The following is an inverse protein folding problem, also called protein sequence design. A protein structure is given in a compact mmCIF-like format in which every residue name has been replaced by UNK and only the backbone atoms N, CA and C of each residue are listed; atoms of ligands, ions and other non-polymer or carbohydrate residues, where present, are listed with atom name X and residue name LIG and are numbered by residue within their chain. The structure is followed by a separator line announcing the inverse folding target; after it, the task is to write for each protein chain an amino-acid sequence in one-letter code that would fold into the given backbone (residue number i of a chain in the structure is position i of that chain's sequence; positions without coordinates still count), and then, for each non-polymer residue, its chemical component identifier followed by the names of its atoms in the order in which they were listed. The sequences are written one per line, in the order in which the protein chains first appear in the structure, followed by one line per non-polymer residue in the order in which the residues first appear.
data_IF_855070619194
#
_entry.id   IF_855070619194
#
_cell.length_a   1.000
_cell.length_b   1.000
_cell.length_c   1.000
_cell.angle_alpha   90.00
_cell.angle_beta   90.00
_cell.angle_gamma   90.00
#
_symmetry.space_group_name_H-M   'P 1'
#
loop_
_entity.id
_entity.type
_entity.pdbx_description
1 polymer ?
#
# COMPACT_ATOMS: atom_id res chain seq x y z
N UNK A 1 -0.49 -30.83 -24.51
CA UNK A 1 -0.66 -29.59 -24.71
C UNK A 1 -0.47 -28.70 -23.17
N UNK A 2 0.03 -27.77 -23.18
CA UNK A 2 0.37 -27.43 -21.47
C UNK A 2 -1.68 -26.50 -21.18
N UNK A 3 -2.04 -26.56 -20.84
CA UNK A 3 -3.21 -25.61 -20.57
C UNK A 3 -3.25 -24.58 -19.58
N UNK A 4 -3.05 -23.58 -19.90
CA UNK A 4 -2.54 -22.20 -19.18
C UNK A 4 -3.68 -21.19 -19.31
N UNK A 5 -4.49 -20.53 -18.61
CA UNK A 5 -5.25 -19.38 -18.12
C UNK A 5 -4.48 -17.73 -17.84
N UNK A 6 -4.70 -16.96 -18.78
CA UNK A 6 -4.47 -15.26 -18.63
C UNK A 6 -5.65 -14.71 -18.01
N UNK A 7 -5.13 -14.00 -16.91
CA UNK A 7 -5.58 -13.54 -15.82
C UNK A 7 -5.30 -11.99 -16.26
N UNK A 8 -5.70 -10.87 -17.08
CA UNK A 8 -5.52 -9.66 -17.21
C UNK A 8 -6.37 -8.50 -16.24
N UNK A 9 -5.86 -7.40 -15.78
CA UNK A 9 -6.13 -6.68 -15.09
C UNK A 9 -5.32 -5.74 -14.46
N UNK A 10 -5.33 -4.88 -13.86
CA UNK A 10 -4.81 -3.26 -12.91
C UNK A 10 -4.19 -4.21 -12.30
N UNK A 11 -4.20 -4.67 -11.07
CA UNK A 11 -3.99 -5.19 -9.50
C UNK A 11 -3.07 -4.16 -9.14
N UNK A 12 -4.00 -2.86 -8.67
CA UNK A 12 -3.23 -1.71 -8.13
C UNK A 12 -4.22 -1.32 -7.03
N UNK A 13 -3.93 -2.12 -5.72
CA UNK A 13 -2.84 -3.67 -5.84
C UNK A 13 -3.88 -4.42 -6.22
N UNK A 14 -3.44 -5.98 -6.06
CA UNK A 14 -3.84 -7.44 -6.06
C UNK A 14 -4.00 -7.54 -4.68
N UNK A 15 -4.82 -8.16 -4.28
CA UNK A 15 -6.03 -8.33 -3.24
C UNK A 15 -6.58 -9.89 -3.20
N UNK A 16 -6.99 -10.42 -2.02
CA UNK A 16 -7.66 -11.58 -1.88
C UNK A 16 -8.49 -12.21 -2.31
N UNK A 17 -9.51 -11.12 -3.29
CA UNK A 17 -10.68 -11.62 -4.57
C UNK A 17 -10.13 -12.07 -5.69
N UNK A 18 -8.68 -11.08 -5.77
CA UNK A 18 -8.08 -11.80 -7.07
C UNK A 18 -7.65 -13.64 -6.89
N UNK A 19 -6.66 -13.61 -5.75
CA UNK A 19 -6.25 -14.74 -5.79
C UNK A 19 -7.50 -16.39 -5.58
N UNK A 20 -8.53 -15.82 -5.14
CA UNK A 20 -9.47 -16.56 -5.16
C UNK A 20 -10.34 -16.99 -6.18
N UNK A 21 -10.24 -15.88 -7.06
CA UNK A 21 -10.53 -15.66 -8.76
C UNK A 21 -9.58 -17.07 -9.49
N UNK A 22 -8.51 -16.64 -8.74
CA UNK A 22 -7.41 -17.02 -9.78
C UNK A 22 -7.27 -19.20 -9.39
N UNK A 23 -7.01 -18.81 -8.03
CA UNK A 23 -7.92 -20.38 -7.54
C UNK A 23 -8.92 -21.26 -7.85
N UNK A 24 -9.56 -20.75 -8.20
CA UNK A 24 -11.43 -21.12 -8.53
C UNK A 24 -11.28 -21.40 -10.25
N UNK A 25 -10.38 -20.56 -10.86
CA UNK A 25 -10.22 -20.23 -12.24
C UNK A 25 -9.55 -21.35 -12.67
N UNK A 26 -8.54 -21.67 -11.98
CA UNK A 26 -7.52 -23.03 -12.06
C UNK A 26 -7.66 -24.04 -11.95
N UNK A 27 -8.24 -24.50 -10.79
CA UNK A 27 -9.47 -25.64 -10.55
C UNK A 27 -10.76 -25.46 -11.10
N UNK A 28 -11.69 -25.03 -11.35
CA UNK A 28 -12.78 -24.94 -12.58
C UNK A 28 -12.25 -25.59 -14.07
N UNK A 29 -11.44 -25.00 -14.73
CA UNK A 29 -10.83 -25.35 -16.18
C UNK A 29 -9.91 -26.53 -16.12
N UNK A 30 -9.67 -27.46 -15.06
CA UNK A 30 -8.40 -28.47 -14.91
C UNK A 30 -6.90 -27.61 -15.64
N UNK A 31 -6.81 -26.28 -15.54
CA UNK A 31 -5.66 -25.94 -16.10
C UNK A 31 -4.26 -26.01 -15.15
N UNK A 32 -2.94 -26.31 -15.84
CA UNK A 32 -1.48 -26.74 -15.36
C UNK A 32 -1.44 -24.92 -14.53
N UNK A 33 -1.96 -24.02 -15.35
CA UNK A 33 -1.22 -23.08 -14.79
C UNK A 33 -2.32 -21.85 -14.60
N UNK A 34 -1.74 -20.71 -14.19
CA UNK A 34 -2.70 -19.14 -14.47
C UNK A 34 -1.21 -18.23 -14.14
N UNK A 35 -1.56 -17.24 -15.45
CA UNK A 35 -0.72 -16.59 -15.22
C UNK A 35 -1.10 -14.75 -15.12
N UNK A 36 -0.91 -14.23 -14.59
CA UNK A 36 -1.44 -12.56 -14.34
C UNK A 36 -0.53 -11.94 -15.39
N UNK A 37 -1.53 -11.24 -16.06
CA UNK A 37 -1.18 -10.09 -16.99
C UNK A 37 -1.20 -8.97 -16.18
N UNK A 38 -0.58 -8.00 -15.77
CA UNK A 38 -0.65 -6.59 -15.21
C UNK A 38 -0.67 -5.70 -16.74
N UNK A 39 -2.07 -4.66 -16.91
CA UNK A 39 -1.51 -4.06 -17.62
C UNK A 39 -0.64 -3.03 -17.67
N UNK A 40 -0.03 -2.33 -18.99
CA UNK A 40 0.86 -1.54 -18.77
C UNK A 40 0.56 -0.20 -17.92
N UNK A 41 -0.19 0.44 -19.18
CA UNK A 41 -1.23 1.09 -17.93
C UNK A 41 -2.67 1.42 -17.86
N UNK A 42 -3.29 1.95 -16.81
CA UNK A 42 -4.37 1.93 -17.04
C UNK A 42 -4.93 3.02 -17.83
N UNK A 43 -5.48 3.39 -18.64
CA UNK A 43 -5.70 4.66 -19.15
C UNK A 43 -6.60 5.24 -18.65
N UNK A 44 -7.60 5.01 -17.54
CA UNK A 44 -8.75 5.76 -17.09
C UNK A 44 -8.17 5.96 -15.59
N UNK A 45 -6.67 5.66 -15.16
CA UNK A 45 -6.21 6.26 -13.58
C UNK A 45 -5.21 6.61 -14.04
N UNK A 46 -4.90 8.08 -13.70
CA UNK A 46 -3.70 9.09 -13.81
C UNK A 46 -3.16 8.58 -12.21
N UNK A 47 -4.18 8.46 -11.08
CA UNK A 47 -2.68 7.45 -9.44
C UNK A 47 -2.50 6.60 -9.37
N UNK A 48 -2.41 5.36 -10.74
CA UNK A 48 -2.30 4.04 -10.45
C UNK A 48 -0.52 4.12 -10.01
N UNK A 49 0.01 3.20 -9.32
CA UNK A 49 1.28 2.97 -9.17
C UNK A 49 2.15 2.55 -10.39
N UNK A 50 3.37 2.34 -10.30
CA UNK A 50 3.98 1.94 -11.42
C UNK A 50 3.66 0.63 -11.50
N UNK A 51 3.82 0.36 -13.15
CA UNK A 51 4.13 -1.18 -13.73
C UNK A 51 5.06 -2.10 -12.54
N UNK A 52 5.83 -1.30 -12.29
CA UNK A 52 7.20 -2.28 -11.45
C UNK A 52 6.59 -2.96 -10.17
N UNK A 53 5.97 -1.83 -9.59
CA UNK A 53 5.71 -2.04 -7.77
C UNK A 53 4.05 -3.13 -8.30
N UNK A 54 3.36 -2.83 -9.23
CA UNK A 54 2.21 -3.82 -9.10
C UNK A 54 2.43 -4.89 -9.34
N UNK A 55 3.80 -5.32 -10.39
CA UNK A 55 4.28 -6.60 -10.92
C UNK A 55 4.87 -7.10 -9.70
N UNK A 56 5.68 -6.02 -8.83
CA UNK A 56 6.22 -6.55 -7.42
C UNK A 56 5.07 -7.34 -6.45
N UNK A 57 4.32 -6.50 -6.53
CA UNK A 57 3.10 -7.11 -5.54
C UNK A 57 2.24 -8.31 -5.61
N UNK A 58 2.12 -8.50 -7.23
CA UNK A 58 1.63 -9.77 -8.06
C UNK A 58 2.78 -10.98 -7.34
N UNK A 59 4.00 -11.09 -7.75
CA UNK A 59 4.68 -11.75 -7.35
C UNK A 59 5.06 -12.04 -6.19
N UNK A 60 5.12 -10.87 -4.94
CA UNK A 60 4.90 -11.12 -3.65
C UNK A 60 3.57 -12.33 -3.23
N UNK A 61 2.25 -11.60 -4.10
CA UNK A 61 1.19 -12.33 -3.84
C UNK A 61 0.95 -13.81 -3.74
N UNK A 62 1.83 -13.81 -4.81
CA UNK A 62 2.15 -15.71 -5.59
C UNK A 62 2.85 -16.67 -5.22
N UNK A 63 4.00 -15.92 -3.93
CA UNK A 63 4.84 -16.66 -3.81
C UNK A 63 4.48 -18.11 -3.02
N UNK A 64 5.09 -18.83 -3.58
CA UNK A 64 4.49 -20.37 -2.76
C UNK A 64 3.27 -21.09 -3.51
N UNK A 65 3.41 -20.72 -4.93
CA UNK A 65 2.18 -20.99 -5.41
C UNK A 65 2.25 -21.70 -7.02
N UNK A 66 3.27 -22.54 -6.99
CA UNK A 66 3.77 -23.15 -8.11
C UNK A 66 2.95 -23.09 -9.56
N UNK A 67 1.50 -23.45 -9.43
CA UNK A 67 0.70 -22.89 -10.74
C UNK A 67 0.12 -21.19 -11.00
N UNK A 68 1.22 -20.23 -10.02
CA UNK A 68 0.60 -19.10 -10.63
C UNK A 68 2.42 -18.52 -11.15
N UNK A 69 2.23 -17.45 -11.93
CA UNK A 69 3.12 -16.66 -12.50
C UNK A 69 2.26 -15.49 -12.33
N UNK A 70 3.71 -14.55 -13.05
CA UNK A 70 3.17 -12.87 -13.54
C UNK A 70 4.10 -12.87 -14.68
N UNK A 71 3.52 -12.00 -16.10
CA UNK A 71 3.69 -12.16 -17.04
C UNK A 71 4.07 -10.61 -17.36
N UNK A 72 5.39 -10.26 -17.50
CA UNK A 72 5.97 -9.05 -18.20
C UNK A 72 5.36 -8.54 -19.61
N UNK A 73 4.40 -9.29 -20.36
CA UNK A 73 4.07 -9.02 -21.75
C UNK A 73 3.93 -7.31 -22.27
N UNK A 74 2.71 -7.15 -21.29
CA UNK A 74 2.87 -5.85 -21.77
C UNK A 74 3.46 -4.59 -21.31
N UNK A 75 4.56 -4.79 -20.39
CA UNK A 75 5.67 -3.78 -20.18
C UNK A 75 5.93 -3.35 -21.79
N UNK A 76 6.44 -4.36 -22.31
CA UNK A 76 7.43 -4.12 -23.74
C UNK A 76 6.40 -4.20 -25.02
N UNK A 77 4.92 -4.13 -25.20
CA UNK A 77 4.33 -3.79 -26.31
C UNK A 77 3.70 -2.58 -26.00
N UNK A 78 3.67 -1.56 -27.68
CA UNK A 78 3.37 -0.39 -27.62
C UNK A 78 2.04 -0.38 -26.87
N UNK A 79 1.80 1.51 -26.68
CA UNK A 79 0.59 1.94 -25.88
C UNK A 79 -0.11 2.38 -26.90
N UNK A 80 -1.68 2.50 -26.81
CA UNK A 80 -2.19 1.44 -25.78
C UNK A 80 -1.68 0.29 -25.96
N UNK A 81 -1.74 -0.85 -24.47
CA UNK A 81 -2.04 -1.93 -24.91
C UNK A 81 -3.27 -2.55 -24.64
N UNK A 82 -3.22 -3.67 -25.83
CA UNK A 82 -4.42 -4.68 -26.33
C UNK A 82 -4.51 -5.64 -26.31
N UNK A 83 -5.12 -6.64 -25.85
CA UNK A 83 -5.18 -8.29 -25.40
C UNK A 83 -5.08 -8.90 -26.84
N UNK A 84 -5.28 -8.54 -28.25
CA UNK A 84 -5.14 -8.80 -28.96
C UNK A 84 -3.61 -9.12 -29.09
N UNK A 85 -3.00 -8.15 -29.45
CA UNK A 85 -1.89 -7.82 -29.03
C UNK A 85 -0.99 -8.92 -28.42
N UNK A 86 -1.03 -9.15 -26.96
CA UNK A 86 -1.03 -9.51 -26.12
C UNK A 86 -0.97 -11.31 -26.32
N UNK A 87 -2.26 -11.45 -26.65
CA UNK A 87 -2.32 -13.33 -27.13
C UNK A 87 -1.48 -13.54 -28.26
N UNK A 88 -1.36 -13.05 -29.39
CA UNK A 88 -0.25 -12.92 -30.33
C UNK A 88 0.87 -13.36 -29.88
N UNK A 89 1.24 -11.78 -29.06
CA UNK A 89 2.81 -12.18 -28.32
C UNK A 89 2.68 -14.03 -27.86
N UNK A 90 2.18 -14.50 -26.58
CA UNK A 90 2.30 -15.49 -25.91
C UNK A 90 1.45 -16.44 -26.50
N UNK A 91 0.81 -16.78 -27.60
CA UNK A 91 0.67 -17.66 -28.85
C UNK A 91 2.18 -17.84 -29.02
N UNK A 92 2.40 -17.09 -29.95
CA UNK A 92 4.16 -17.08 -30.81
C UNK A 92 5.17 -17.86 -29.72
N UNK A 93 5.28 -17.38 -28.63
CA UNK A 93 6.24 -17.21 -27.54
C UNK A 93 6.08 -18.91 -26.91
N UNK A 94 5.30 -19.58 -26.92
CA UNK A 94 4.66 -20.57 -26.23
C UNK A 94 3.54 -21.41 -27.38
N UNK A 95 3.99 -21.76 -28.58
CA UNK A 95 3.62 -22.97 -29.75
C UNK A 95 2.77 -24.08 -29.17
N UNK A 96 3.28 -24.77 -28.42
CA UNK A 96 2.53 -25.85 -27.27
C UNK A 96 1.64 -25.46 -26.50
N UNK A 97 1.29 -23.86 -26.17
CA UNK A 97 0.24 -23.89 -24.71
C UNK A 97 -1.01 -23.65 -25.29
N UNK A 98 -2.32 -24.42 -24.63
CA UNK A 98 -3.28 -23.77 -24.77
C UNK A 98 -3.94 -22.53 -24.10
N UNK A 99 -4.25 -21.60 -24.38
CA UNK A 99 -4.29 -20.61 -23.92
C UNK A 99 -6.09 -20.59 -23.12
N UNK A 100 -6.33 -20.08 -21.87
CA UNK A 100 -7.94 -19.26 -21.83
C UNK A 100 -7.44 -17.88 -21.40
N UNK A 101 -8.73 -16.97 -21.65
CA UNK A 101 -8.54 -15.47 -20.93
C UNK A 101 -9.69 -16.08 -20.10
N UNK A 102 -9.12 -15.30 -18.74
CA UNK A 102 -10.54 -15.11 -18.00
C UNK A 102 -10.77 -13.55 -17.68
N UNK A 103 -12.47 -13.85 -17.60
CA UNK A 103 -13.03 -12.18 -17.58
C UNK A 103 -13.71 -12.76 -16.23
N UNK A 104 -14.29 -11.30 -16.02
CA UNK A 104 -15.52 -11.32 -15.23
C UNK A 104 -16.84 -11.21 -15.77
N UNK A 105 -17.84 -11.65 -15.23
CA UNK A 105 -19.06 -11.31 -15.91
C UNK A 105 -19.72 -10.17 -16.12
N UNK A 106 -18.95 -9.11 -15.96
CA UNK A 106 -19.74 -7.82 -15.37
C UNK A 106 -18.10 -7.28 -17.28
N UNK A 107 -17.88 -7.44 -17.98
CA UNK A 107 -17.29 -7.80 -18.96
C UNK A 107 -17.63 -8.13 -20.46
N UNK A 108 -18.76 -8.85 -20.04
CA UNK A 108 -19.22 -9.82 -21.39
C UNK A 108 -19.76 -8.74 -22.44
N UNK A 109 -20.80 -7.74 -21.82
CA UNK A 109 -21.66 -6.92 -22.45
C UNK A 109 -20.71 -6.02 -23.18
N UNK A 110 -19.55 -5.87 -23.06
CA UNK A 110 -18.60 -4.97 -23.46
C UNK A 110 -16.83 -5.89 -24.65
N UNK A 111 -17.42 -7.14 -24.56
CA UNK A 111 -16.20 -7.82 -25.23
C UNK A 111 -16.33 -7.41 -26.95
N UNK A 112 -17.40 -7.37 -27.54
CA UNK A 112 -17.89 -6.59 -28.54
C UNK A 112 -17.06 -5.54 -28.84
N UNK A 113 -16.29 -4.73 -27.74
CA UNK A 113 -16.02 -3.19 -27.85
C UNK A 113 -14.16 -3.59 -28.06
N UNK A 114 -14.02 -4.26 -27.61
CA UNK A 114 -12.34 -5.30 -27.88
C UNK A 114 -12.03 -4.72 -29.16
N UNK A 115 -10.90 -4.39 -29.35
CA UNK A 115 -9.70 -4.24 -30.54
C UNK A 115 -9.77 -5.45 -31.29
N UNK A 116 -10.16 -6.06 -32.38
CA UNK A 116 -10.24 -7.22 -33.27
C UNK A 116 -10.92 -8.70 -32.54
N UNK A 117 -12.03 -8.28 -31.91
CA UNK A 117 -13.02 -8.71 -30.58
C UNK A 117 -12.93 -10.34 -31.35
N UNK A 118 -12.93 -10.30 -32.72
CA UNK A 118 -13.62 -11.20 -33.76
C UNK A 118 -12.53 -12.60 -33.47
N UNK A 119 -11.61 -11.86 -34.06
CA UNK A 119 -10.02 -12.62 -34.45
C UNK A 119 -9.53 -12.93 -32.95
N UNK A 120 -9.88 -12.13 -32.13
CA UNK A 120 -9.48 -12.23 -30.51
C UNK A 120 -10.17 -13.90 -30.18
N UNK A 121 -11.40 -14.02 -30.23
CA UNK A 121 -12.25 -15.22 -30.06
C UNK A 121 -11.85 -16.27 -31.10
N UNK A 122 -11.20 -15.88 -32.20
CA UNK A 122 -10.99 -16.92 -32.93
C UNK A 122 -9.43 -18.02 -32.59
N UNK A 123 -8.45 -16.82 -31.62
CA UNK A 123 -7.25 -16.99 -31.08
C UNK A 123 -7.35 -17.85 -29.80
N UNK A 124 -8.16 -17.45 -28.73
CA UNK A 124 -8.42 -18.17 -27.90
C UNK A 124 -9.79 -18.38 -27.17
N UNK A 125 -9.66 -19.22 -25.98
CA UNK A 125 -10.98 -19.76 -25.59
C UNK A 125 -11.61 -18.38 -24.21
N UNK A 126 -12.52 -17.55 -24.33
CA UNK A 126 -12.45 -16.92 -23.01
C UNK A 126 -13.10 -17.74 -21.95
N UNK A 127 -13.04 -17.36 -20.60
CA UNK A 127 -13.73 -18.26 -19.35
C UNK A 127 -13.91 -16.95 -18.60
N UNK A 128 -15.27 -17.54 -18.34
CA UNK A 128 -15.96 -16.12 -17.30
C UNK A 128 -16.21 -16.59 -16.16
N UNK A 129 -15.88 -15.68 -15.09
CA UNK A 129 -15.59 -15.84 -13.60
C UNK A 129 -17.06 -14.99 -12.93
N UNK A 130 -18.09 -16.00 -13.13
CA UNK A 130 -19.33 -15.66 -12.93
C UNK A 130 -19.41 -14.62 -11.47
N UNK A 131 -19.88 -13.54 -11.24
CA UNK A 131 -20.59 -12.41 -10.52
C UNK A 131 -21.68 -11.96 -10.06
N UNK A 132 -22.31 -12.49 -8.62
CA UNK A 132 -23.86 -11.96 -8.77
C UNK A 132 -24.03 -10.80 -9.14
N UNK A 133 -25.45 -10.46 -9.67
CA UNK A 133 -25.54 -9.16 -10.60
C UNK A 133 -25.62 -9.29 -11.83
N UNK A 134 -24.72 -9.85 -12.40
CA UNK A 134 -24.42 -9.85 -14.10
C UNK A 134 -24.75 -11.49 -14.48
N UNK A 135 -26.37 -11.20 -15.15
CA UNK A 135 -26.88 -12.59 -16.10
C UNK A 135 -26.52 -12.45 -17.42
N UNK A 136 -25.74 -11.80 -18.34
CA UNK A 136 -25.62 -11.69 -19.69
C UNK A 136 -25.81 -12.73 -20.20
N UNK A 137 -26.20 -13.24 -21.29
CA UNK A 137 -26.31 -14.70 -22.09
C UNK A 137 -25.05 -14.83 -22.92
N UNK A 138 -24.60 -15.65 -22.58
CA UNK A 138 -23.12 -15.53 -23.04
C UNK A 138 -23.23 -17.67 -23.53
N UNK A 139 -21.97 -17.76 -24.60
CA UNK A 139 -21.55 -19.73 -24.75
C UNK A 139 -20.11 -19.86 -24.00
N UNK A 140 -19.40 -19.31 -23.52
CA UNK A 140 -18.05 -19.12 -22.94
C UNK A 140 -18.06 -19.92 -21.78
N UNK A 141 -17.55 -21.25 -21.24
CA UNK A 141 -17.36 -21.79 -20.31
C UNK A 141 -17.27 -20.72 -19.16
N UNK A 142 -18.18 -21.29 -18.13
CA UNK A 142 -18.46 -20.49 -16.49
C UNK A 142 -17.86 -20.91 -15.41
N UNK A 143 -17.08 -20.22 -15.03
CA UNK A 143 -16.86 -21.00 -13.33
C UNK A 143 -17.43 -20.03 -12.61
N UNK A 144 -17.70 -20.89 -11.86
CA UNK A 144 -18.63 -20.22 -10.36
C UNK A 144 -17.58 -20.37 -9.23
N UNK A 145 -17.63 -19.36 -8.45
CA UNK A 145 -16.99 -19.14 -6.98
C UNK A 145 -17.89 -17.91 -6.12
N UNK A 146 -17.21 -18.43 -5.15
CA UNK A 146 -17.66 -16.95 -4.17
C UNK A 146 -17.67 -15.40 -4.37
N UNK A 147 -18.06 -14.90 -4.60
CA UNK A 147 -18.10 -13.33 -4.62
C UNK A 147 -17.39 -12.66 -3.19
N UNK A 148 -16.33 -12.14 -3.45
CA UNK A 148 -15.17 -11.59 -2.85
C UNK A 148 -15.95 -9.99 -2.48
N UNK A 149 -16.27 -10.02 -0.93
CA UNK A 149 -16.49 -8.33 -1.01
C UNK A 149 -14.82 -7.41 -0.57
N UNK A 150 -13.87 -7.63 -1.28
CA UNK A 150 -13.02 -6.34 -1.07
C UNK A 150 -12.54 -6.30 -3.29
N UNK A 151 -12.22 -4.38 -2.74
CA UNK A 151 -11.86 -3.80 -4.51
C UNK A 151 -10.29 -3.15 -3.85
N UNK A 152 -9.83 -3.13 -4.86
CA UNK A 152 -8.40 -2.40 -4.76
C UNK A 152 -8.79 -1.25 -4.09
N UNK A 153 -9.71 -0.58 -4.60
CA UNK A 153 -10.13 0.94 -3.88
C UNK A 153 -9.68 1.15 -2.37
N UNK A 154 -10.65 0.20 -1.94
CA UNK A 154 -11.08 -0.31 -0.44
C UNK A 154 -9.34 -0.20 0.15
N UNK A 155 -8.31 -1.19 -0.51
CA UNK A 155 -7.13 -1.31 -0.32
C UNK A 155 -6.39 -0.09 -0.40
N UNK A 156 -6.59 0.71 -1.49
CA UNK A 156 -5.83 1.89 -1.59
C UNK A 156 -6.12 2.90 -0.46
N UNK A 157 -7.43 2.76 -0.15
CA UNK A 157 -7.96 3.94 0.89
C UNK A 157 -8.08 3.43 2.60
N UNK A 158 -7.50 1.99 2.56
CA UNK A 158 -7.25 1.75 4.07
C UNK A 158 -8.21 1.59 4.91
N UNK A 159 -9.25 1.28 4.41
CA UNK A 159 -10.66 0.75 4.88
C UNK A 159 -10.73 -0.87 4.35
N UNK A 160 -10.08 -1.26 4.08
CA UNK A 160 -9.73 -2.73 3.73
C UNK A 160 -7.86 -3.71 3.96
N UNK A 161 -7.99 -4.36 4.91
CA UNK A 161 -6.40 -5.15 4.13
C UNK A 161 -6.61 -6.43 4.20
N UNK A 162 -7.78 -6.41 3.50
CA UNK A 162 -8.02 -8.03 2.53
C UNK A 162 -7.05 -8.24 1.50
N UNK A 163 -6.02 -8.65 1.75
CA UNK A 163 -4.90 -8.95 0.46
C UNK A 163 -3.90 -9.61 1.35
N UNK A 164 -3.07 -9.87 0.54
CA UNK A 164 -1.78 -11.09 1.00
C UNK A 164 -0.86 -10.08 2.15
N UNK A 165 -0.28 -10.79 3.41
CA UNK A 165 0.15 -10.01 4.00
C UNK A 165 1.43 -9.49 3.62
N UNK A 166 2.49 -10.21 2.57
CA UNK A 166 3.27 -10.03 1.66
C UNK A 166 3.07 -8.46 0.77
N UNK A 167 2.04 -8.47 0.26
CA UNK A 167 1.17 -7.24 -0.40
C UNK A 167 1.34 -6.14 0.64
N UNK A 168 0.80 -6.12 1.84
CA UNK A 168 0.03 -5.23 2.79
C UNK A 168 1.72 -4.58 3.23
N UNK A 169 2.83 -5.42 3.46
CA UNK A 169 4.13 -5.02 3.98
C UNK A 169 4.37 -3.86 3.31
N UNK A 170 4.83 -5.08 1.94
CA UNK A 170 5.17 -3.78 0.84
C UNK A 170 5.30 -2.61 0.35
N UNK A 171 3.57 -2.61 0.13
CA UNK A 171 2.97 -1.09 0.43
C UNK A 171 3.32 -0.25 0.95
N UNK A 172 3.37 -0.62 2.34
CA UNK A 172 3.83 0.14 3.74
C UNK A 172 5.42 -0.09 3.62
N UNK A 173 6.06 -0.45 3.55
CA UNK A 173 7.61 -0.71 2.97
C UNK A 173 7.88 0.48 1.74
N UNK A 174 7.45 0.57 1.11
CA UNK A 174 7.15 1.50 -0.23
C UNK A 174 6.36 2.85 0.33
N UNK A 175 5.37 3.25 1.29
CA UNK A 175 4.27 3.84 1.23
C UNK A 175 3.40 4.14 0.37
N UNK A 176 3.39 2.97 -0.65
CA UNK A 176 2.07 3.18 -1.99
C UNK A 176 0.67 3.50 -1.17
N UNK A 177 0.12 4.41 -2.16
CA UNK A 177 -0.93 4.81 -1.32
C UNK A 177 -1.46 5.66 -0.02
N UNK A 178 -0.42 5.50 0.56
CA UNK A 178 -0.43 5.96 2.19
C UNK A 178 -1.06 7.75 2.10
N UNK A 179 -0.67 8.33 1.06
CA UNK A 179 -0.95 9.55 1.30
C UNK A 179 -2.94 9.50 0.80
N UNK A 180 -3.41 8.46 0.27
CA UNK A 180 -4.98 8.03 0.40
C UNK A 180 -5.57 7.63 1.80
N UNK A 181 -4.78 6.94 2.29
CA UNK A 181 -5.02 6.14 3.72
C UNK A 181 -4.91 7.43 4.88
N UNK A 182 -3.97 7.86 4.47
CA UNK A 182 -3.99 9.35 5.84
C UNK A 182 -5.31 10.42 5.10
N UNK A 183 -5.30 11.22 4.00
CA UNK A 183 -6.72 11.60 3.93
C UNK A 183 -7.99 10.96 4.26
N UNK A 184 -8.20 9.58 4.32
CA UNK A 184 -9.19 8.93 4.43
C UNK A 184 -9.47 8.96 5.94
N UNK A 185 -8.30 8.81 6.87
CA UNK A 185 -8.63 9.06 8.29
C UNK A 185 -8.12 10.30 8.89
N UNK A 186 -7.41 11.17 8.79
CA UNK A 186 -7.28 12.56 9.26
C UNK A 186 -7.68 13.78 8.45
N UNK A 187 -8.22 14.28 9.81
CA UNK A 187 -8.50 15.73 9.53
C UNK A 187 -7.91 16.94 8.24
N UNK A 188 -8.39 17.71 7.01
CA UNK A 188 -7.05 18.64 6.57
C UNK A 188 -6.12 19.30 7.51
N UNK A 189 -6.37 19.53 8.36
CA UNK A 189 -5.45 20.37 9.65
C UNK A 189 -4.12 19.12 9.58
N UNK A 190 -4.49 17.87 10.13
CA UNK A 190 -3.98 17.21 10.61
C UNK A 190 -2.83 16.64 9.13
N UNK A 191 -3.37 16.23 8.08
CA UNK A 191 -3.13 15.76 6.77
C UNK A 191 -2.13 16.70 6.88
N UNK A 192 -2.09 18.00 6.79
CA UNK A 192 -1.06 19.35 6.17
C UNK A 192 0.19 19.10 7.40
N UNK A 193 -0.30 18.66 8.63
CA UNK A 193 0.51 18.74 9.54
C UNK A 193 1.44 17.13 9.16
N UNK A 194 1.01 16.23 9.08
CA UNK A 194 2.18 15.28 8.42
C UNK A 194 2.47 15.11 7.39
N UNK A 195 1.87 15.80 5.91
CA UNK A 195 3.02 16.01 5.06
C UNK A 195 4.20 17.15 5.70
N UNK A 196 3.71 18.07 6.26
CA UNK A 196 5.14 19.16 6.93
C UNK A 196 6.09 18.73 7.32
N UNK A 197 5.48 17.50 8.39
CA UNK A 197 6.85 17.25 9.20
C UNK A 197 7.44 16.05 7.69
N UNK A 198 6.90 15.26 6.96
CA UNK A 198 7.38 14.15 5.98
C UNK A 198 8.59 15.30 5.34
N UNK A 199 8.11 16.45 4.75
CA UNK A 199 8.21 17.29 3.78
C UNK A 199 9.87 17.74 4.64
N UNK A 200 9.89 17.96 5.50
CA UNK A 200 11.06 18.34 6.61
C UNK A 200 11.57 17.54 6.95
N UNK A 201 11.37 16.28 7.29
CA UNK A 201 12.03 15.08 7.59
C UNK A 201 12.87 15.00 6.08
N UNK A 202 12.67 14.35 5.02
CA UNK A 202 13.03 14.43 4.11
C UNK A 202 14.39 15.64 3.93
N UNK A 203 13.96 16.86 4.03
CA UNK A 203 15.10 17.74 3.87
C UNK A 203 16.03 17.68 4.73
N UNK A 204 15.84 17.24 5.75
CA UNK A 204 17.15 17.04 6.52
C UNK A 204 18.04 15.80 6.73
N UNK A 205 17.18 14.51 6.39
CA UNK A 205 17.26 13.46 5.86
C UNK A 205 18.79 13.32 4.87
N UNK A 206 18.15 14.76 3.69
CA UNK A 206 19.47 14.23 2.27
C UNK A 206 20.55 15.26 2.86
N UNK A 207 21.00 15.50 4.24
CA UNK A 207 22.15 15.58 4.80
C UNK A 207 22.61 14.30 6.10
N UNK A 208 22.05 13.65 5.59
CA UNK A 208 22.46 12.10 6.58
C UNK A 208 22.52 10.98 6.29
N UNK A 209 23.33 10.20 6.05
CA UNK A 209 23.06 8.64 5.62
C UNK A 209 21.91 7.98 6.37
N UNK A 210 20.77 7.98 5.86
CA UNK A 210 19.60 7.53 6.16
C UNK A 210 18.93 6.27 5.26
N UNK A 211 18.33 5.27 5.62
CA UNK A 211 17.31 4.63 4.97
C UNK A 211 15.84 5.51 4.47
N UNK A 212 15.84 6.08 2.92
CA UNK A 212 15.10 6.62 3.10
C UNK A 212 13.47 6.46 3.24
N UNK A 213 13.27 4.85 2.93
CA UNK A 213 12.18 4.47 3.22
C UNK A 213 11.84 4.13 4.72
N UNK A 214 12.56 3.86 5.34
CA UNK A 214 12.20 3.77 6.91
C UNK A 214 12.30 4.90 7.00
N UNK A 215 12.30 6.31 6.60
CA UNK A 215 12.48 8.06 6.90
C UNK A 215 10.63 7.80 6.88
N UNK A 216 10.13 7.68 5.69
CA UNK A 216 9.25 8.28 4.87
C UNK A 216 7.65 7.30 5.49
N UNK A 217 8.36 5.99 5.82
CA UNK A 217 7.17 5.35 6.93
C UNK A 217 7.47 5.99 8.10
N UNK A 218 8.70 6.27 9.10
CA UNK A 218 8.22 6.84 9.74
C UNK A 218 7.63 8.35 9.85
N UNK A 219 7.67 8.96 9.22
CA UNK A 219 6.99 10.31 8.92
C UNK A 219 4.80 10.30 8.81
N UNK A 220 5.33 9.58 7.59
CA UNK A 220 3.59 9.51 7.24
C UNK A 220 2.86 8.60 8.21
N UNK A 221 3.17 7.61 8.78
CA UNK A 221 2.35 6.88 9.96
C UNK A 221 2.36 7.41 11.39
N UNK A 222 3.47 8.27 11.54
CA UNK A 222 3.48 8.91 13.51
C UNK A 222 2.22 9.25 14.00
N UNK A 223 1.30 10.05 12.94
CA UNK A 223 0.34 10.51 13.42
C UNK A 223 -0.81 9.87 13.01
N UNK A 224 -0.90 9.22 11.94
CA UNK A 224 -2.19 8.54 11.55
C UNK A 224 -3.15 7.92 12.26
N UNK A 225 -2.98 7.85 13.73
CA UNK A 225 -4.02 6.96 14.45
C UNK A 225 -4.64 8.57 15.74
N UNK A 226 -3.92 9.92 15.05
CA UNK A 226 -4.18 10.92 16.14
C UNK A 226 -5.54 11.47 16.47
N UNK A 227 -6.40 11.13 15.69
CA UNK A 227 -8.03 11.58 15.85
C UNK A 227 -8.79 10.00 15.73
N UNK A 228 -8.14 9.53 16.33
CA UNK A 228 -9.08 7.94 16.44
C UNK A 228 -9.82 8.34 18.31
N UNK A 229 -10.88 7.88 18.35
CA UNK A 229 -11.90 7.97 19.62
C UNK A 229 -11.22 7.79 20.62
N UNK A 230 -11.46 8.65 21.62
CA UNK A 230 -10.51 8.31 23.12
C UNK A 230 -10.93 6.93 23.16
N UNK A 231 -12.14 6.13 23.12
CA UNK A 231 -12.60 4.96 23.47
C UNK A 231 -11.43 3.81 22.95
N UNK A 232 -11.58 3.52 21.95
CA UNK A 232 -10.37 2.62 21.08
C UNK A 232 -9.35 3.43 21.65
N UNK A 233 -8.78 4.04 21.71
CA UNK A 233 -7.16 4.56 22.16
C UNK A 233 -7.20 3.92 23.70
N UNK A 234 -8.05 3.94 24.30
CA UNK A 234 -8.30 3.60 25.79
C UNK A 234 -8.34 2.10 25.87
N UNK A 235 -9.36 1.46 24.95
CA UNK A 235 -9.21 -0.09 25.00
C UNK A 235 -8.25 -0.49 24.76
N UNK A 236 -7.30 0.10 23.75
CA UNK A 236 -6.08 -0.73 22.56
C UNK A 236 -4.84 -0.66 24.29
N UNK A 237 -4.78 0.70 24.81
CA UNK A 237 -4.27 0.68 25.45
C UNK A 237 -4.03 -0.20 26.90
N UNK A 238 -5.46 -0.22 27.79
CA UNK A 238 -5.41 -1.16 28.47
C UNK A 238 -5.74 -2.80 28.36
N UNK A 239 -5.30 -3.52 26.86
CA UNK A 239 -5.71 -4.88 26.41
C UNK A 239 -4.33 -5.25 25.64
N UNK A 240 -3.50 -4.16 25.19
CA UNK A 240 -2.82 -4.46 24.39
C UNK A 240 -1.23 -3.87 25.09
N UNK A 241 -1.30 -3.06 25.55
CA UNK A 241 -0.41 -2.09 25.88
C UNK A 241 -0.27 -1.92 27.65
N UNK A 242 -1.06 -2.64 28.36
CA UNK A 242 -0.96 -2.18 29.90
C UNK A 242 -0.14 -1.68 30.57
N UNK A 243 1.21 -1.91 30.22
CA UNK A 243 2.29 -1.48 30.99
C UNK A 243 2.65 -0.29 30.43
N UNK A 244 2.02 0.76 30.01
CA UNK A 244 1.82 2.16 29.10
C UNK A 244 0.80 2.94 29.53
N UNK A 245 -0.51 2.20 30.11
CA UNK A 245 -2.01 2.60 30.09
C UNK A 245 -1.84 4.12 31.63
N UNK A 246 -0.62 4.28 31.92
CA UNK A 246 -0.79 5.65 32.46
C UNK A 246 0.16 6.52 32.02
N UNK A 247 0.29 6.48 30.81
CA UNK A 247 1.14 7.46 29.88
C UNK A 247 0.03 8.73 29.88
N UNK A 248 0.17 9.84 29.72
CA UNK A 248 -0.52 10.75 29.31
C UNK A 248 -1.20 10.13 28.09
N UNK A 249 -2.74 10.14 27.95
CA UNK A 249 -3.37 10.27 26.99
C UNK A 249 -3.14 10.19 25.48
N UNK A 250 -2.60 11.76 25.25
CA UNK A 250 -1.97 12.16 24.14
C UNK A 250 -1.05 11.82 23.32
N UNK A 251 -0.82 10.48 23.91
CA UNK A 251 0.69 9.42 23.41
C UNK A 251 0.18 8.38 23.05
N UNK A 252 -1.17 8.02 23.11
CA UNK A 252 -1.33 6.62 22.90
C UNK A 252 -1.95 6.20 21.42
N UNK A 253 -1.92 7.48 20.58
CA UNK A 253 -1.78 7.52 19.10
C UNK A 253 -0.68 6.75 18.13
N UNK A 254 0.66 6.88 18.80
CA UNK A 254 1.88 6.78 19.07
C UNK A 254 1.84 4.83 18.65
N UNK A 255 0.96 4.43 19.78
CA UNK A 255 0.91 2.96 19.97
C UNK A 255 -0.39 2.41 19.34
N UNK A 256 -0.70 2.95 18.82
CA UNK A 256 -2.16 2.96 18.22
C UNK A 256 -1.45 2.62 16.43
N UNK A 257 -0.42 3.82 16.34
CA UNK A 257 0.20 3.62 14.52
C UNK A 257 0.85 2.50 14.53
N UNK A 258 1.73 1.93 15.79
CA UNK A 258 2.72 0.68 15.86
C UNK A 258 1.64 -0.90 15.53
N UNK A 259 0.05 -0.39 16.52
CA UNK A 259 -0.30 -1.73 16.78
C UNK A 259 -0.85 -2.08 15.32
N UNK A 260 -1.48 -0.72 14.60
CA UNK A 260 -2.15 -0.64 12.96
C UNK A 260 -0.62 -1.09 11.99
N UNK A 261 0.15 -0.77 12.38
CA UNK A 261 1.69 -1.09 11.19
C UNK A 261 1.94 -2.73 11.37
N UNK A 262 1.74 -2.93 13.00
CA UNK A 262 2.34 -4.22 13.15
C UNK A 262 1.35 -5.07 12.66
N UNK A 263 0.30 -5.47 13.04
CA UNK A 263 -1.13 -6.19 12.89
C UNK A 263 -1.93 -6.45 11.57
N UNK A 264 -2.32 -4.73 11.18
CA UNK A 264 -2.86 -4.73 10.07
C UNK A 264 -1.86 -4.69 8.52
N UNK A 265 -1.06 -3.99 8.86
CA UNK A 265 0.57 -3.79 7.41
C UNK A 265 1.64 -4.85 7.79
N UNK A 266 0.76 -5.60 8.98
CA UNK A 266 2.44 -6.52 8.85
C UNK A 266 4.10 -6.15 8.42
N UNK A 267 4.16 -4.94 9.15
CA UNK A 267 5.50 -4.34 9.05
C UNK A 267 6.09 -4.40 10.30
N UNK A 268 7.32 -4.63 10.59
CA UNK A 268 8.04 -5.28 11.58
C UNK A 268 9.41 -4.72 11.91
N UNK A 269 9.50 -3.44 11.15
CA UNK A 269 10.63 -2.45 11.04
C UNK A 269 11.29 -1.78 12.57
N UNK A 270 12.17 -2.68 13.89
CA UNK A 270 12.25 -2.03 14.84
C UNK A 270 12.29 -0.80 14.96
N UNK A 271 13.20 -0.19 14.65
CA UNK A 271 13.70 0.74 14.57
C UNK A 271 12.56 2.07 14.06
N UNK A 272 11.94 1.82 12.93
CA UNK A 272 10.91 3.13 12.57
C UNK A 272 9.70 2.70 13.38
N UNK A 273 9.16 1.83 13.85
CA UNK A 273 8.14 1.40 14.92
C UNK A 273 8.84 2.17 16.40
N UNK A 274 9.81 2.12 16.85
CA UNK A 274 10.47 2.99 17.99
C UNK A 274 10.32 3.68 17.71
N UNK A 275 10.86 4.80 16.58
CA UNK A 275 10.50 5.89 16.70
C UNK A 275 9.43 6.75 16.45
N UNK A 276 8.47 5.86 15.73
CA UNK A 276 7.05 6.50 15.51
C UNK A 276 6.36 5.99 17.46
N UNK A 277 6.87 5.11 18.16
CA UNK A 277 6.49 5.72 19.27
C UNK A 277 6.97 6.37 20.14
N UNK A 278 8.20 6.43 20.03
CA UNK A 278 8.27 7.64 21.00
C UNK A 278 8.67 9.24 20.31
N UNK A 279 7.96 9.47 19.32
CA UNK A 279 8.21 10.80 18.48
C UNK A 279 7.35 12.01 20.01
N UNK A 280 6.17 11.43 20.57
CA UNK A 280 5.51 11.84 21.27
C UNK A 280 6.24 12.63 22.63
N UNK A 281 7.43 11.49 23.55
CA UNK A 281 7.93 11.90 24.34
C UNK A 281 9.60 12.60 23.87
N UNK A 282 10.15 12.59 23.04
CA UNK A 282 11.29 12.94 22.89
C UNK A 282 12.38 11.66 23.32
N UNK A 283 11.94 10.33 23.62
CA UNK A 283 12.83 9.28 23.78
C UNK A 283 13.41 8.88 22.81
N UNK A 284 14.41 9.70 22.04
CA UNK A 284 14.93 8.81 20.42
C UNK A 284 15.95 8.25 20.66
N UNK A 285 16.05 6.76 20.76
CA UNK A 285 17.25 5.90 20.76
C UNK A 285 18.33 5.33 19.09
N UNK A 286 17.22 6.21 18.33
CA UNK A 286 17.83 6.23 17.15
C UNK A 286 17.89 7.22 15.91
N UNK A 287 18.90 7.34 14.79
CA UNK A 287 19.06 8.66 13.96
C UNK A 287 17.35 9.01 13.54
N UNK A 288 16.62 7.98 12.75
CA UNK A 288 15.13 8.33 12.64
C UNK A 288 14.21 8.36 13.72
N UNK A 289 14.21 8.45 14.57
CA UNK A 289 13.81 8.57 16.13
C UNK A 289 14.03 9.97 16.31
N UNK A 290 15.02 10.43 16.19
CA UNK A 290 15.57 12.19 16.26
C UNK A 290 14.95 13.04 15.05
N UNK A 291 15.23 12.78 14.24
CA UNK A 291 14.88 13.00 12.81
C UNK A 291 13.41 13.54 12.84
N UNK A 292 12.34 11.84 13.49
CA UNK A 292 11.15 12.65 13.45
C UNK A 292 10.90 13.32 14.42
N UNK A 293 11.56 13.61 16.00
CA UNK A 293 11.21 14.28 16.82
C UNK A 293 11.13 15.96 16.64
N UNK A 294 12.50 16.31 15.58
CA UNK A 294 13.17 17.34 15.25
C UNK A 294 11.68 17.66 14.36
N UNK A 295 11.42 17.25 13.25
CA UNK A 295 10.33 17.28 12.01
C UNK A 295 8.98 17.82 12.80
N UNK A 296 8.65 16.66 13.59
CA UNK A 296 7.10 17.03 14.00
C UNK A 296 7.14 18.20 15.10
N UNK A 297 8.68 18.93 15.41
CA UNK A 297 8.39 19.78 16.06
C UNK A 297 8.81 21.14 15.40
N UNK A 298 9.28 20.89 14.61
CA UNK A 298 9.79 22.09 13.68
C UNK A 298 9.64 22.47 12.46
N UNK A 299 8.26 21.39 11.95
CA UNK A 299 7.76 21.83 10.62
C UNK A 299 7.44 23.36 10.75
N UNK A 300 6.97 24.13 9.79
CA UNK A 300 6.90 25.47 9.21
C UNK A 300 6.41 26.06 9.72
N UNK A 301 4.84 25.31 9.76
CA UNK A 301 3.36 25.58 10.38
C UNK A 301 3.04 25.80 11.41
N UNK A 302 4.37 25.01 12.71
CA UNK A 302 4.44 25.71 14.05
C UNK A 302 4.01 26.88 14.09
N UNK A 303 4.51 27.60 15.11
CA UNK A 303 3.69 28.73 15.57
C UNK A 303 4.84 29.61 16.01
N UNK A 304 5.82 28.93 15.72
CA UNK A 304 7.76 29.52 16.14
C UNK A 304 8.71 29.73 15.01
N UNK A 305 9.61 30.21 15.23
CA UNK A 305 10.66 29.99 14.44
C UNK A 305 11.50 29.20 14.46
N UNK A 306 11.63 28.23 13.35
CA UNK A 306 12.63 26.78 13.65
C UNK A 306 13.56 26.59 12.99
N UNK A 307 13.84 27.22 11.78
CA UNK A 307 15.11 27.14 10.80
C UNK A 307 16.06 27.33 11.91
N UNK A 308 17.19 27.94 12.65
CA UNK A 308 18.17 27.77 13.62
C UNK A 308 18.22 26.40 13.82
N UNK A 309 17.13 25.65 14.29
CA UNK A 309 17.26 24.12 14.53
C UNK A 309 17.58 23.73 13.24
N UNK A 310 16.55 23.94 12.13
CA UNK A 310 16.64 22.83 11.40
C UNK A 310 18.03 23.12 10.65
N UNK A 311 18.44 24.21 10.70
CA UNK A 311 19.90 24.58 10.00
C UNK A 311 21.36 23.32 11.11
N UNK A 312 20.51 23.45 12.55
CA UNK A 312 21.73 22.65 12.66
C UNK A 312 21.80 21.41 12.46
N UNK A 313 20.09 20.96 12.49
CA UNK A 313 19.90 19.47 12.56
C UNK A 313 20.61 18.78 11.22
N UNK A 314 20.37 19.83 10.15
CA UNK A 314 21.58 19.27 8.64
C UNK A 314 22.80 19.16 9.04
N UNK A 315 23.63 20.03 9.61
CA UNK A 315 24.85 19.92 9.81
C UNK A 315 25.03 18.98 11.21
N UNK A 316 24.08 18.58 12.61
CA UNK A 316 24.58 17.53 13.53
C UNK A 316 22.82 16.90 14.09
N UNK A 317 22.26 16.05 13.43
CA UNK A 317 21.61 15.53 14.03
C UNK A 317 21.18 15.46 15.18
N UNK A 318 21.86 15.20 16.16
CA UNK A 318 21.95 15.11 17.75
C UNK A 318 22.05 16.27 18.66
N UNK A 319 22.64 17.49 17.78
CA UNK A 319 22.70 18.59 18.62
C UNK A 319 21.31 19.42 18.35
N UNK A 320 21.07 18.95 16.82
CA UNK A 320 19.51 19.95 16.47
C UNK A 320 18.62 19.21 17.38
N UNK A 321 18.72 17.87 17.41
CA UNK A 321 17.57 16.64 18.91
C UNK A 321 17.98 17.51 20.17
N UNK A 322 18.87 17.78 20.35
CA UNK A 322 19.07 18.56 21.47
C UNK A 322 18.34 19.99 21.95
N UNK A 323 18.48 21.01 21.02
CA UNK A 323 18.15 21.71 20.79
C UNK A 323 16.79 22.16 20.72
N UNK A 324 15.96 21.24 20.12
CA UNK A 324 14.60 20.98 20.39
C UNK A 324 13.84 20.53 21.63
N UNK A 325 14.60 19.95 22.13
CA UNK A 325 14.62 19.15 23.45
C UNK A 325 14.61 20.11 24.85
N UNK A 326 15.26 21.34 24.30
CA UNK A 326 15.81 21.95 25.24
C UNK A 326 14.40 23.14 25.36
N UNK A 327 14.76 23.70 24.30
CA UNK A 327 12.98 24.57 23.70
C UNK A 327 11.76 24.03 24.23
N UNK A 328 11.60 22.80 24.13
CA UNK A 328 10.64 21.64 24.64
C UNK A 328 10.16 22.15 26.08
N UNK A 329 11.25 22.07 26.86
CA UNK A 329 11.63 21.65 28.43
C UNK A 329 11.29 22.94 28.77
N UNK A 330 11.57 24.25 28.29
CA UNK A 330 11.70 25.61 28.68
C UNK A 330 10.23 26.04 28.46
N UNK A 331 9.78 25.64 26.97
CA UNK A 331 8.30 26.36 26.85
C UNK A 331 7.16 25.65 27.90
N UNK A 332 7.38 24.14 28.50
CA UNK A 332 6.63 23.66 28.99
C UNK A 332 6.96 24.47 31.02
N UNK A 333 7.84 24.82 31.19
CA UNK A 333 8.55 25.99 32.26
C UNK A 333 7.48 27.15 32.47
N UNK A 334 7.70 27.49 31.16
CA UNK A 334 6.97 28.71 31.04
C UNK A 334 5.41 28.72 30.76
N UNK A 335 5.03 27.54 30.64
CA UNK A 335 3.59 26.75 30.55
C UNK A 335 3.53 26.68 32.22
N UNK A 336 4.09 26.28 33.22
CA UNK A 336 4.12 25.87 34.60
C UNK A 336 3.45 24.16 34.58
N UNK A 337 4.15 23.65 33.27
CA UNK A 337 3.47 22.29 33.30
C UNK A 337 4.67 21.60 34.09
N UNK A 338 6.35 21.78 34.00
CA UNK A 338 6.85 21.32 35.11
C UNK A 338 7.57 22.37 35.40
N UNK A 339 8.51 21.88 36.92
CA UNK A 339 9.63 22.77 37.40
C UNK A 339 10.56 23.00 36.50
#
# INVERSE_FOLDING_TARGET
MKHVILFGGSFDPIHNGHLAVAKNALKGRHADELWFIPTKMNPFKEDSVSFEHRYTMIEAAINGFDSFKVIEAEKYLPSPSYTIDTVKLLIKENPDTHFDWLIGSDQIDRLGDWKDAKELQELIQFVVYYREGHNSKHNFPTVEGTSFNVSSTEIRLGTSTNAPRTVLNYMTQHTLYTQKMLKEVLSDYRYKHVMAVHDLALEIAEHHNMDINEVKVATLYHDICKENDKDTLDSLMKHVYPEYHFLNPSFYHAFAAKDLLTRKYYYHNKNVLRAIVNHVSGNASNPIAMLLYIADKCERTRPWDSEDIIRLAKKDLRLGFKAVKERTQNHLKEKGVIE
#
